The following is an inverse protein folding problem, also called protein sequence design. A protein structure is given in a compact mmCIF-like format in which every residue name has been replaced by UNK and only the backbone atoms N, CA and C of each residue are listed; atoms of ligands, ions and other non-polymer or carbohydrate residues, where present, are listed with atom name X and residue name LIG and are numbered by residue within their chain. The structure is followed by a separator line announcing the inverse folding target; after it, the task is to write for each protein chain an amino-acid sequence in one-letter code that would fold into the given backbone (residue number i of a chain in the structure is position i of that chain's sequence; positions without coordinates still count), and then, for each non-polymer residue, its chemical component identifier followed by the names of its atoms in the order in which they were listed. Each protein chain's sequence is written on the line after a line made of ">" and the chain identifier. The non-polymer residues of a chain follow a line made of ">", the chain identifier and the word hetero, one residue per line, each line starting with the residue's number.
data_IF_697243555498
#
_entry.id   IF_697243555498
#
_cell.length_a   1.000
_cell.length_b   1.000
_cell.length_c   1.000
_cell.angle_alpha   90.00
_cell.angle_beta   90.00
_cell.angle_gamma   90.00
#
_symmetry.space_group_name_H-M   'P 1'
#
loop_
_entity.id
_entity.type
_entity.pdbx_description
1 polymer ?
#
# COMPACT_ATOMS: atom_id res chain seq x y z
N UNK A 1 33.10 6.25 17.61
CA UNK A 1 32.60 4.98 17.22
C UNK A 1 32.34 4.84 15.71
N UNK A 2 33.80 3.36 15.17
CA UNK A 2 33.40 3.21 14.13
C UNK A 2 32.21 2.42 14.05
N UNK A 3 31.64 2.94 12.95
CA UNK A 3 30.68 2.04 12.31
C UNK A 3 31.24 1.07 11.46
N UNK A 4 30.70 0.13 11.58
CA UNK A 4 30.77 -1.69 10.81
C UNK A 4 30.24 -1.33 9.52
N UNK A 5 31.07 -1.13 8.23
CA UNK A 5 30.77 -1.09 7.02
C UNK A 5 29.86 -2.05 6.57
N UNK A 6 29.89 -3.47 7.09
CA UNK A 6 29.00 -4.80 6.90
C UNK A 6 27.67 -4.75 7.92
N UNK A 7 27.30 -3.60 8.15
CA UNK A 7 26.32 -3.80 8.97
C UNK A 7 24.95 -3.60 8.09
N UNK A 8 24.22 -4.37 8.08
CA UNK A 8 23.02 -4.27 7.23
C UNK A 8 21.92 -3.65 7.74
N UNK A 9 21.55 -3.09 9.56
CA UNK A 9 20.76 -2.52 9.78
C UNK A 9 21.24 -0.82 9.86
N UNK A 10 22.83 -0.83 9.23
CA UNK A 10 23.35 0.89 9.40
C UNK A 10 22.66 1.03 8.04
N UNK A 11 23.10 0.14 6.94
CA UNK A 11 22.98 0.40 5.55
C UNK A 11 21.17 0.77 5.37
N UNK A 12 20.67 0.07 5.98
CA UNK A 12 18.96 0.12 6.09
C UNK A 12 18.60 1.91 6.94
N UNK A 13 19.30 2.12 7.50
CA UNK A 13 19.31 3.66 8.36
C UNK A 13 19.39 4.78 7.44
N UNK A 14 20.40 4.25 6.53
CA UNK A 14 21.27 5.60 5.92
C UNK A 14 19.73 5.52 4.70
N UNK A 15 19.39 4.44 4.03
CA UNK A 15 18.73 4.59 3.04
C UNK A 15 17.32 5.19 3.37
N UNK A 16 17.24 4.92 5.01
CA UNK A 16 15.92 5.33 5.83
C UNK A 16 15.92 7.26 5.36
N UNK A 17 16.86 7.56 5.64
CA UNK A 17 17.76 8.91 5.49
C UNK A 17 17.16 9.61 4.75
N UNK A 18 17.73 9.00 3.54
CA UNK A 18 17.74 9.36 2.01
C UNK A 18 16.30 9.24 1.33
N UNK A 19 15.42 8.45 1.68
CA UNK A 19 13.52 8.52 1.46
C UNK A 19 13.24 9.40 2.48
N UNK A 20 13.45 10.43 3.43
CA UNK A 20 13.07 11.33 4.26
C UNK A 20 13.20 11.94 3.64
N UNK A 21 14.24 12.46 2.97
CA UNK A 21 15.08 13.68 2.79
C UNK A 21 14.06 13.98 1.24
N UNK A 22 13.78 12.73 0.44
CA UNK A 22 12.87 12.75 -1.14
C UNK A 22 11.60 13.08 -0.35
N UNK A 23 10.87 12.49 0.42
CA UNK A 23 9.36 13.18 1.29
C UNK A 23 9.55 14.75 1.59
N UNK A 24 10.33 14.82 2.17
CA UNK A 24 10.70 16.18 2.44
C UNK A 24 10.78 17.65 1.42
N UNK A 25 11.55 17.40 0.59
CA UNK A 25 11.39 17.82 -0.77
C UNK A 25 10.36 17.17 -1.63
N UNK A 26 9.75 16.70 -1.99
CA UNK A 26 7.96 15.92 -2.83
C UNK A 26 7.07 17.06 -2.05
N UNK A 27 6.99 17.20 -0.56
CA UNK A 27 6.02 17.99 0.04
C UNK A 27 6.42 19.45 -0.36
N UNK A 28 7.44 19.72 -0.03
CA UNK A 28 7.94 21.40 -0.54
C UNK A 28 7.41 22.26 -1.51
N UNK A 29 6.89 23.27 -1.42
CA UNK A 29 5.71 23.84 -2.59
C UNK A 29 6.91 24.77 -3.49
N UNK A 30 8.46 24.27 -3.52
CA UNK A 30 9.08 24.77 -4.84
C UNK A 30 9.67 23.68 -5.58
N UNK A 31 8.67 23.27 -6.82
CA UNK A 31 9.05 21.84 -7.63
C UNK A 31 10.03 22.71 -9.12
N UNK A 32 10.98 22.97 -8.29
CA UNK A 32 12.03 23.19 -9.81
C UNK A 32 12.52 22.18 -10.73
N UNK A 33 12.71 22.16 -11.94
CA UNK A 33 13.64 21.27 -12.71
C UNK A 33 14.54 20.63 -12.27
N UNK A 34 15.48 21.08 -11.39
CA UNK A 34 16.67 20.60 -10.87
C UNK A 34 16.67 19.94 -9.46
N UNK A 35 15.08 20.34 -8.88
CA UNK A 35 14.81 19.24 -7.98
C UNK A 35 14.03 17.59 -8.20
N UNK A 36 14.23 17.70 -9.88
CA UNK A 36 13.60 16.32 -10.21
C UNK A 36 15.27 15.36 -10.52
N UNK A 37 16.34 15.80 -10.84
CA UNK A 37 17.65 15.39 -10.72
C UNK A 37 17.97 14.92 -9.08
N UNK A 38 17.95 15.85 -8.29
CA UNK A 38 18.16 15.66 -6.78
C UNK A 38 17.68 14.50 -6.36
N UNK A 39 16.18 14.53 -6.91
CA UNK A 39 15.45 13.45 -6.40
C UNK A 39 15.70 11.95 -7.43
N UNK A 40 16.23 11.74 -8.28
CA UNK A 40 16.56 10.92 -8.84
C UNK A 40 17.87 10.25 -8.32
N UNK A 41 18.95 11.48 -8.14
CA UNK A 41 20.06 10.92 -6.92
C UNK A 41 20.12 10.63 -5.43
N UNK A 42 18.73 11.28 -4.72
CA UNK A 42 18.71 10.27 -3.85
C UNK A 42 17.60 9.46 -3.93
N UNK A 43 17.11 9.19 -4.59
CA UNK A 43 16.75 7.53 -4.92
C UNK A 43 17.60 6.52 -5.44
N UNK A 44 18.86 6.74 -5.99
CA UNK A 44 19.49 5.85 -6.10
C UNK A 44 20.83 5.31 -5.24
N UNK A 45 20.97 6.50 -4.05
CA UNK A 45 21.37 6.65 -2.84
C UNK A 45 20.89 5.46 -1.82
N UNK A 46 19.50 5.77 -2.08
CA UNK A 46 18.36 5.45 -1.11
C UNK A 46 18.42 3.78 -1.32
N UNK A 47 18.36 3.50 -2.66
CA UNK A 47 18.07 1.96 -3.57
C UNK A 47 19.32 1.38 -3.01
N UNK A 48 20.29 2.02 -3.63
CA UNK A 48 22.01 1.04 -2.92
C UNK A 48 22.05 0.57 -1.80
N UNK A 49 21.61 1.62 -0.61
CA UNK A 49 21.48 1.20 0.99
C UNK A 49 20.86 0.08 1.20
N UNK A 50 19.07 0.13 0.69
CA UNK A 50 18.57 -0.94 0.57
C UNK A 50 18.90 -2.37 0.41
N UNK A 51 19.86 -2.17 -0.79
CA UNK A 51 20.04 -3.65 -1.94
C UNK A 51 21.10 -3.81 -0.99
N UNK A 52 22.05 -3.13 -0.41
CA UNK A 52 22.73 -3.73 0.33
C UNK A 52 22.48 -3.71 1.80
N UNK A 53 21.79 -3.62 2.36
CA UNK A 53 20.56 -4.06 3.30
C UNK A 53 20.71 -5.89 3.43
N UNK A 54 19.57 -5.77 2.39
CA UNK A 54 19.25 -7.11 1.76
C UNK A 54 20.22 -8.57 0.92
N UNK A 55 21.02 -7.87 0.56
CA UNK A 55 22.88 -8.66 0.41
C UNK A 55 22.98 -8.83 1.88
N UNK A 56 23.34 -8.14 2.41
CA UNK A 56 23.62 -8.91 4.22
C UNK A 56 22.54 -9.34 5.02
N UNK A 57 21.32 -8.89 4.90
CA UNK A 57 20.44 -9.54 5.22
C UNK A 57 19.00 -10.20 4.58
N UNK A 58 18.91 -11.06 3.98
CA UNK A 58 18.25 -11.39 2.76
C UNK A 58 16.34 -11.44 3.66
N UNK A 59 16.52 -11.53 4.90
CA UNK A 59 15.16 -11.55 5.46
C UNK A 59 14.95 -10.56 6.18
N UNK A 60 15.27 -8.93 5.50
CA UNK A 60 14.97 -7.82 5.99
C UNK A 60 13.45 -7.56 4.91
N UNK A 61 12.37 -7.73 4.94
CA UNK A 61 11.13 -7.27 4.93
C UNK A 61 11.13 -6.13 3.98
N UNK A 62 11.12 -5.33 4.93
CA UNK A 62 10.95 -3.78 4.91
C UNK A 62 11.84 -2.95 3.75
N UNK A 63 13.02 -3.48 3.58
CA UNK A 63 14.20 -2.88 2.73
C UNK A 63 13.37 -3.22 1.70
N UNK A 64 12.87 -4.09 1.04
CA UNK A 64 12.39 -4.86 -0.37
C UNK A 64 11.05 -3.70 -0.17
N UNK A 65 10.07 -3.65 0.14
CA UNK A 65 9.30 -2.53 0.82
C UNK A 65 9.91 -1.46 -0.16
N UNK A 66 10.61 -0.69 0.88
CA UNK A 66 10.86 0.79 0.38
C UNK A 66 11.70 0.94 -0.90
N UNK A 67 12.60 0.05 -0.87
CA UNK A 67 12.72 -0.03 -2.51
C UNK A 67 11.88 -0.22 -3.53
N UNK A 68 10.76 -0.96 -3.56
CA UNK A 68 9.69 -0.97 -4.57
C UNK A 68 9.22 0.24 -4.57
N UNK A 69 8.65 1.19 -3.33
CA UNK A 69 8.41 2.20 -3.12
C UNK A 69 9.16 3.68 -4.06
N UNK A 70 10.24 3.57 -3.59
CA UNK A 70 11.33 4.35 -4.38
C UNK A 70 11.80 4.45 -5.73
N UNK A 71 11.18 2.98 -6.00
CA UNK A 71 11.54 2.76 -7.69
C UNK A 71 10.35 2.87 -8.41
N UNK A 72 9.21 2.93 -7.87
CA UNK A 72 7.89 3.67 -8.00
C UNK A 72 8.37 4.58 -8.20
N UNK A 73 8.62 5.46 -7.45
CA UNK A 73 8.65 7.13 -7.53
C UNK A 73 9.30 7.82 -8.29
N UNK A 74 10.57 6.80 -8.98
CA UNK A 74 11.31 7.33 -10.20
C UNK A 74 10.90 6.29 -11.40
N UNK A 75 10.01 5.73 -11.64
CA UNK A 75 9.43 4.73 -13.12
C UNK A 75 9.89 3.64 -13.39
N UNK A 76 10.95 3.02 -12.13
CA UNK A 76 11.43 1.83 -12.33
C UNK A 76 10.31 0.74 -11.92
N UNK A 77 9.24 0.55 -13.11
CA UNK A 77 8.07 -0.42 -11.96
C UNK A 77 8.23 -1.81 -11.96
N UNK A 78 8.77 -2.35 -13.17
CA UNK A 78 9.40 -3.60 -13.30
C UNK A 78 10.21 -4.35 -12.22
N UNK A 79 10.90 -3.71 -11.26
CA UNK A 79 11.85 -3.82 -10.19
C UNK A 79 10.92 -3.10 -8.99
N UNK A 80 10.07 -2.61 -9.14
CA UNK A 80 9.29 -2.55 -8.13
C UNK A 80 8.57 -3.50 -7.67
N UNK A 81 8.00 -3.96 -9.30
CA UNK A 81 7.24 -5.33 -9.04
C UNK A 81 7.77 -6.22 -8.59
N UNK A 82 8.83 -6.55 -9.27
CA UNK A 82 9.59 -7.68 -8.46
C UNK A 82 10.30 -7.65 -7.20
N UNK A 83 10.03 -6.61 -6.69
CA UNK A 83 10.48 -6.02 -5.40
C UNK A 83 8.96 -6.65 -4.38
N UNK A 84 8.39 -6.03 -4.70
CA UNK A 84 6.73 -6.56 -4.06
C UNK A 84 6.63 -8.06 -4.02
N UNK A 85 6.90 -8.71 -4.86
CA UNK A 85 6.25 -10.11 -5.24
C UNK A 85 7.49 -10.42 -4.63
N UNK A 86 8.74 -10.26 -4.38
CA UNK A 86 9.70 -10.98 -3.01
C UNK A 86 9.52 -11.02 -1.91
N UNK A 87 8.65 -9.94 -1.45
CA UNK A 87 8.00 -9.50 0.03
C UNK A 87 7.59 -10.95 0.22
N UNK A 88 6.19 -11.00 -0.47
CA UNK A 88 5.14 -11.67 -0.28
C UNK A 88 5.60 -12.83 -0.60
N UNK A 89 6.29 -13.67 -1.03
CA UNK A 89 6.49 -14.58 -0.95
C UNK A 89 7.97 -15.47 -0.14
N UNK A 90 7.81 -14.52 0.62
CA UNK A 90 8.66 -14.38 2.12
C UNK A 90 7.49 -15.11 3.27
N UNK A 91 8.41 -16.32 3.77
CA UNK A 91 7.77 -17.36 4.69
C UNK A 91 7.73 -16.32 6.17
N UNK A 92 6.53 -16.48 6.51
CA UNK A 92 6.06 -16.43 8.19
C UNK A 92 6.41 -14.87 8.51
N UNK A 93 6.21 -13.94 7.64
CA UNK A 93 5.86 -12.56 8.01
C UNK A 93 5.35 -12.45 8.95
N UNK A 94 5.78 -11.40 9.99
CA UNK A 94 4.49 -11.10 11.32
C UNK A 94 3.57 -10.33 10.74
N UNK A 95 2.56 -10.13 11.49
CA UNK A 95 1.30 -9.76 10.80
C UNK A 95 1.23 -8.10 10.68
N UNK A 96 1.89 -7.30 11.61
CA UNK A 96 2.09 -6.04 11.19
C UNK A 96 3.34 -5.99 9.82
N UNK A 97 4.17 -6.12 9.71
CA UNK A 97 4.95 -6.71 8.23
C UNK A 97 4.25 -7.09 6.99
N UNK A 98 3.13 -8.05 7.12
CA UNK A 98 2.25 -8.26 6.22
C UNK A 98 1.30 -7.32 5.92
N UNK A 99 1.13 -6.71 7.05
CA UNK A 99 -0.25 -5.49 6.48
C UNK A 99 0.51 -4.66 6.04
N UNK A 100 1.73 -3.97 6.40
CA UNK A 100 2.44 -2.97 5.80
C UNK A 100 2.86 -3.13 3.94
N UNK A 101 3.15 -4.51 3.81
CA UNK A 101 3.54 -4.75 2.63
C UNK A 101 2.41 -4.91 1.86
N UNK A 102 0.88 -5.53 2.14
CA UNK A 102 -0.13 -5.22 1.03
C UNK A 102 -0.60 -4.08 1.17
N UNK A 103 -0.68 -2.81 2.19
CA UNK A 103 -0.39 -1.74 2.03
C UNK A 103 0.02 -0.50 0.98
N UNK A 104 1.69 -1.08 1.23
CA UNK A 104 2.45 -0.84 0.18
C UNK A 104 1.99 -0.89 -1.27
N UNK A 105 1.81 -2.22 -1.02
CA UNK A 105 1.51 -2.75 -2.88
C UNK A 105 0.30 -2.28 -3.52
N UNK A 106 -0.81 -2.41 -2.40
CA UNK A 106 -1.94 -1.68 -3.03
C UNK A 106 -2.15 -0.89 -3.52
N UNK A 107 -1.39 0.55 -2.55
CA UNK A 107 -0.97 1.68 -3.10
C UNK A 107 -0.14 1.92 -4.36
N UNK A 108 0.93 1.20 -4.62
CA UNK A 108 1.46 1.30 -5.78
C UNK A 108 0.90 0.49 -6.90
N UNK A 109 -0.36 -0.20 -6.76
CA UNK A 109 -0.98 -0.76 -7.75
C UNK A 109 -1.94 0.33 -8.09
N UNK A 110 -2.23 1.36 -7.34
CA UNK A 110 -3.43 1.97 -7.60
C UNK A 110 -3.39 3.40 -8.13
N UNK A 111 -1.64 4.01 -8.53
CA UNK A 111 -1.12 4.78 -9.14
C UNK A 111 -0.58 4.38 -10.12
N UNK A 112 -0.10 2.83 -10.49
CA UNK A 112 0.99 2.36 -11.57
C UNK A 112 0.27 1.48 -12.16
N UNK A 113 -0.56 0.47 -11.81
CA UNK A 113 -1.02 -0.89 -12.56
C UNK A 113 -2.57 -0.76 -13.10
N UNK A 114 -3.40 0.16 -12.35
CA UNK A 114 -4.55 0.80 -12.93
C UNK A 114 -5.93 -0.28 -12.69
N UNK A 115 -5.80 -1.16 -12.39
CA UNK A 115 -6.56 -2.37 -11.86
C UNK A 115 -6.80 -1.90 -10.67
N UNK A 116 -8.25 -1.40 -10.19
CA UNK A 116 -9.09 -1.01 -9.08
C UNK A 116 -9.10 -2.69 -8.59
N UNK A 117 -9.29 -3.92 -8.86
CA UNK A 117 -9.82 -5.11 -8.56
C UNK A 117 -8.30 -5.13 -7.21
N UNK A 118 -7.25 -5.33 -8.11
CA UNK A 118 -6.25 -5.96 -7.69
C UNK A 118 -5.56 -5.17 -6.05
N UNK A 119 -5.93 -3.60 -6.13
CA UNK A 119 -6.07 -2.65 -5.11
C UNK A 119 -6.92 -3.36 -4.21
N UNK A 120 -8.36 -3.56 -4.53
CA UNK A 120 -8.94 -4.17 -3.55
C UNK A 120 -8.79 -5.42 -3.11
N UNK A 121 -8.25 -6.47 -3.67
CA UNK A 121 -7.75 -7.50 -3.09
C UNK A 121 -6.52 -7.47 -1.90
N UNK A 122 -5.73 -6.57 -2.40
CA UNK A 122 -4.23 -6.37 -1.52
C UNK A 122 -4.97 -5.48 -0.60
N UNK A 123 -6.16 -5.09 -0.36
CA UNK A 123 -6.61 -4.14 0.88
C UNK A 123 -7.48 -4.68 1.54
N UNK A 124 -7.70 -5.84 0.70
CA UNK A 124 -8.81 -6.53 1.56
C UNK A 124 -7.85 -7.98 2.40
N UNK A 125 -6.80 -8.16 2.08
CA UNK A 125 -6.24 -9.13 2.21
C UNK A 125 -5.32 -8.66 3.82
N UNK A 126 -4.91 -7.26 3.60
CA UNK A 126 -4.05 -6.81 5.29
C UNK A 126 -5.49 -6.16 5.67
N UNK A 127 -6.68 -5.80 5.59
CA UNK A 127 -7.64 -5.90 6.42
C UNK A 127 -8.11 -7.32 7.39
N UNK A 128 -7.90 -8.42 6.39
CA UNK A 128 -8.05 -9.91 7.12
C UNK A 128 -6.83 -10.50 8.96
N UNK A 129 -6.12 -9.47 8.07
CA UNK A 129 -4.97 -9.73 9.44
C UNK A 129 -5.47 -9.30 10.84
N UNK A 130 -6.20 -8.35 10.98
CA UNK A 130 -7.08 -8.16 11.97
C UNK A 130 -6.50 -7.12 13.44
N UNK A 131 -5.18 -6.94 13.16
CA UNK A 131 -4.35 -6.04 13.96
C UNK A 131 -5.41 -4.67 13.63
N UNK A 132 -5.71 -3.93 13.81
CA UNK A 132 -6.23 -2.46 14.07
C UNK A 132 -4.92 -1.71 14.17
N UNK A 133 -4.14 -1.16 13.66
CA UNK A 133 -3.02 -0.53 13.13
C UNK A 133 -3.38 0.56 12.74
N UNK A 134 -1.79 1.52 12.75
CA UNK A 134 -2.70 2.89 11.99
C UNK A 134 -2.61 2.42 10.62
N UNK A 135 -2.04 1.55 10.23
CA UNK A 135 -2.01 1.24 8.74
C UNK A 135 -4.04 0.57 8.32
N UNK A 136 -4.26 -0.48 9.31
CA UNK A 136 -5.57 -0.48 9.42
C UNK A 136 -6.11 0.64 8.49
N UNK A 137 -5.92 1.84 9.57
CA UNK A 137 -7.47 2.68 9.73
C UNK A 137 -6.94 3.73 8.38
N UNK A 138 -5.30 3.21 7.56
CA UNK A 138 -5.41 4.07 6.61
C UNK A 138 -5.88 3.36 5.14
N UNK A 139 -5.92 1.90 5.25
CA UNK A 139 -6.43 0.75 4.40
C UNK A 139 -8.09 0.80 4.28
N UNK A 140 -8.78 1.02 5.69
CA UNK A 140 -10.05 1.40 5.55
C UNK A 140 -10.38 2.48 4.76
N UNK A 141 -9.80 3.88 5.09
CA UNK A 141 -9.93 5.08 3.95
C UNK A 141 -9.75 4.97 2.88
N UNK A 142 -8.70 4.28 2.61
CA UNK A 142 -8.37 3.47 0.91
C UNK A 142 -9.15 3.31 0.39
N UNK A 143 -10.10 1.71 1.15
CA UNK A 143 -10.46 1.08 0.19
C UNK A 143 -11.97 1.92 0.40
N UNK A 144 -12.37 2.48 1.06
CA UNK A 144 -13.49 3.46 1.27
C UNK A 144 -13.48 4.12 0.14
N UNK A 145 -12.46 5.15 -0.36
CA UNK A 145 -12.78 5.85 -1.61
C UNK A 145 -12.71 5.02 -3.02
N UNK A 146 -12.26 3.68 -2.87
CA UNK A 146 -12.03 3.16 -4.45
C UNK A 146 -13.33 2.61 -4.44
N UNK A 147 -14.12 2.13 -3.16
CA UNK A 147 -15.79 1.98 -3.25
C UNK A 147 -16.42 2.60 -3.74
N UNK A 148 -16.57 4.27 -2.78
CA UNK A 148 -16.81 5.31 -3.27
C UNK A 148 -17.04 5.41 -4.93
N UNK A 149 -15.70 5.64 -5.49
CA UNK A 149 -15.60 5.75 -7.14
C UNK A 149 -15.99 5.09 -7.52
N UNK A 150 -16.59 3.66 -7.24
CA UNK A 150 -16.93 2.48 -8.48
C UNK A 150 -18.54 2.46 -8.37
N UNK A 151 -18.74 2.77 -7.04
CA UNK A 151 -20.74 3.21 -6.94
C UNK A 151 -21.05 4.47 -7.65
N UNK A 152 -20.27 5.50 -7.54
CA UNK A 152 -20.78 6.98 -8.36
C UNK A 152 -20.64 6.31 -9.81
N UNK A 153 -19.30 5.97 -10.44
CA UNK A 153 -19.37 5.35 -11.67
C UNK A 153 -20.51 4.24 -12.01
N UNK A 154 -21.11 3.69 -11.47
CA UNK A 154 -21.81 2.28 -11.53
C UNK A 154 -21.04 1.28 -12.33
N UNK A 155 -19.81 0.75 -11.50
CA UNK A 155 -18.77 0.05 -11.98
C UNK A 155 -19.37 -1.50 -10.65
N UNK A 156 -19.39 -2.28 -11.23
CA UNK A 156 -19.50 -3.77 -10.41
C UNK A 156 -20.73 -2.94 -9.20
N UNK A 157 -22.16 -2.67 -8.80
CA UNK A 157 -22.56 -1.73 -8.27
C UNK A 157 -22.80 -2.91 -7.11
N UNK A 158 -23.12 -4.00 -7.28
CA UNK A 158 -23.77 -5.12 -6.01
C UNK A 158 -22.31 -5.01 -5.32
N UNK A 159 -21.29 -5.20 -5.58
CA UNK A 159 -19.88 -5.73 -4.91
C UNK A 159 -19.22 -4.21 -4.35
N UNK A 160 -19.42 -2.97 -5.07
CA UNK A 160 -19.40 -1.51 -4.83
C UNK A 160 -20.17 -1.37 -3.68
N UNK A 161 -21.43 -1.38 -3.52
CA UNK A 161 -21.99 -0.81 -2.13
C UNK A 161 -21.87 -1.96 -1.06
N UNK A 162 -21.57 -3.77 -1.99
CA UNK A 162 -20.83 -4.46 -0.40
C UNK A 162 -19.79 -4.33 -0.02
N UNK A 163 -18.80 -3.76 -0.87
CA UNK A 163 -17.73 -3.17 0.05
C UNK A 163 -17.56 -1.65 0.57
N UNK A 164 -18.39 -0.65 0.36
CA UNK A 164 -19.08 -0.12 1.35
C UNK A 164 -19.57 -0.38 2.78
N UNK A 165 -20.43 -1.69 2.98
CA UNK A 165 -20.82 -2.18 3.79
C UNK A 165 -19.72 -2.75 4.71
N UNK A 166 -18.59 -3.47 4.29
CA UNK A 166 -17.73 -3.82 4.58
C UNK A 166 -17.20 -2.67 5.55
N UNK A 167 -16.98 -1.78 5.01
CA UNK A 167 -15.97 -0.69 5.48
C UNK A 167 -16.57 -0.04 6.60
N UNK A 168 -18.00 0.36 6.18
CA UNK A 168 -18.82 0.55 7.94
C UNK A 168 -18.82 0.08 8.99
N UNK A 169 -18.95 -1.46 8.32
CA UNK A 169 -19.14 -2.80 9.56
C UNK A 169 -17.67 -2.65 10.74
N UNK A 170 -16.12 -2.82 9.69
CA UNK A 170 -15.24 -2.46 9.97
C UNK A 170 -14.95 -1.16 11.13
N UNK A 171 -15.43 0.38 10.49
CA UNK A 171 -15.58 0.87 11.19
C UNK A 171 -16.47 1.00 12.72
N UNK A 172 -17.25 -0.37 12.87
CA UNK A 172 -18.13 0.44 13.79
C UNK A 172 -19.43 0.20 13.68
N UNK A 173 -19.98 1.20 12.57
CA UNK A 173 -21.03 2.08 11.70
C UNK A 173 -22.07 0.65 11.52
N UNK A 174 -22.54 -0.07 12.46
CA UNK A 174 -24.03 -1.03 11.99
C UNK A 174 -24.62 -0.65 11.27
N UNK A 175 -25.14 -0.11 11.68
CA UNK A 175 -26.39 0.44 10.57
C UNK A 175 -25.95 1.26 9.01
N UNK A 176 -25.26 1.26 8.89
CA UNK A 176 -24.74 2.26 7.58
C UNK A 176 -24.13 1.10 7.03
N UNK A 177 -23.79 -0.64 7.63
CA UNK A 177 -23.42 -1.39 6.96
C UNK A 177 -24.42 -2.34 6.98
N UNK A 178 -25.58 -2.52 7.47
CA UNK A 178 -27.10 -3.00 7.33
C UNK A 178 -27.50 -2.66 5.87
N UNK A 179 -27.63 -1.12 5.57
CA UNK A 179 -28.40 -0.24 4.84
C UNK A 179 -27.08 -0.72 3.36
N UNK A 180 -26.17 -0.89 3.32
CA UNK A 180 -25.28 -0.86 2.28
C UNK A 180 -25.46 -2.41 1.89
N UNK A 181 -25.64 -3.55 2.71
CA UNK A 181 -26.06 -4.65 2.40
C UNK A 181 -27.03 -5.25 2.21
N UNK A 182 -28.11 -4.13 2.25
CA UNK A 182 -29.46 -4.46 1.94
C UNK A 182 -29.67 -4.20 0.76
N UNK A 183 -28.55 -3.06 -0.08
CA UNK A 183 -29.37 -2.22 -1.14
C UNK A 183 -28.50 -3.05 -1.93
N UNK A 184 -26.88 -3.79 -1.74
CA UNK A 184 -26.52 -4.12 -2.60
C UNK A 184 -26.97 -6.08 -3.08
N UNK A 185 -28.14 -6.49 -2.09
CA UNK A 185 -29.57 -7.58 -2.50
C UNK A 185 -30.30 -7.25 -3.26
N UNK A 186 -30.79 -5.77 -3.15
CA UNK A 186 -31.54 -5.44 -3.49
C UNK A 186 -31.12 -5.35 -5.40
N UNK A 187 -29.98 -5.04 -5.32
CA UNK A 187 -29.24 -4.90 -7.11
C UNK A 187 -29.42 -6.48 -8.01
N UNK A 188 -29.31 -7.84 -6.84
CA UNK A 188 -28.94 -8.59 -6.98
C UNK A 188 -30.34 -9.16 -7.83
N UNK A 189 -31.73 -8.42 -7.23
CA UNK A 189 -33.07 -9.40 -7.79
C UNK A 189 -33.03 -10.17 -6.66
N UNK A 190 -32.32 -10.64 -5.85
CA UNK A 190 -32.63 -11.93 -4.61
C UNK A 190 -33.56 -11.38 -3.47
N UNK A 191 -33.07 -9.98 -3.18
CA UNK A 191 -34.70 -9.45 -1.93
C UNK A 191 -36.00 -9.34 -3.20
N UNK A 192 -36.53 -10.67 -2.62
CA UNK A 192 -38.21 -10.63 -3.44
C UNK A 192 -38.52 -9.64 -2.34
N UNK A 193 -39.62 -8.53 -2.84
CA UNK A 193 -40.32 -7.43 -2.20
C UNK A 193 -41.37 -8.78 -1.53
N UNK A 194 -40.88 -9.33 -0.23
CA UNK A 194 -42.33 -9.06 0.61
C UNK A 194 -42.71 -8.17 1.29
N UNK A 195 -43.73 -7.37 0.94
CA UNK A 195 -44.75 -6.57 1.18
C UNK A 195 -45.14 -5.28 0.51
#
# INVERSE_FOLDING_TARGET
>A
MQASPDSGYLHYQIGLCYRQQMIQMKTSRNRQPRSQEILQELAQQAICDFQRTVELKSTFEMAYVYMAEIQADIHQYEEAEANFQKVLNMKSLMDHIEQDVHFSYGHYQQFHQKSEDQVITHYLKSLKIGEKSFVWRKLLTALEKVAERRADHNVLPVESIGLLGLVHKLKGNMQEALLCYERALRLTGEMISEF
#
